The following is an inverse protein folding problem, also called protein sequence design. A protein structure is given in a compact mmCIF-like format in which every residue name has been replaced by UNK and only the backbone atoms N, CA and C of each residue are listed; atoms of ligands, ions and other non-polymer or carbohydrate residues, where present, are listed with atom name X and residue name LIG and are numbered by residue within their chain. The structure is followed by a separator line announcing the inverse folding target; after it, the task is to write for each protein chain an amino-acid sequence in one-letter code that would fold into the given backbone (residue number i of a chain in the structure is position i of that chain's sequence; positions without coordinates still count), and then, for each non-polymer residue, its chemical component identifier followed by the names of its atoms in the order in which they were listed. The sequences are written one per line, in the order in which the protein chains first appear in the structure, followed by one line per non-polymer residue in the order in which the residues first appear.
data_IF_382967956884
#
_entry.id   IF_382967956884
#
_cell.length_a   1.000
_cell.length_b   1.000
_cell.length_c   1.000
_cell.angle_alpha   90.00
_cell.angle_beta   90.00
_cell.angle_gamma   90.00
#
_symmetry.space_group_name_H-M   'P 1'
#
loop_
_entity.id
_entity.type
_entity.pdbx_description
1 polymer ?
#
# COMPACT_ATOMS: atom_id res chain seq x y z
N UNK A 1 23.70 -11.03 6.48
CA UNK A 1 22.56 -11.41 7.45
C UNK A 1 21.32 -11.86 7.34
N UNK A 2 21.30 -12.35 8.39
CA UNK A 2 19.98 -13.04 8.81
C UNK A 2 19.01 -12.66 9.23
N UNK A 3 17.38 -12.73 9.47
CA UNK A 3 16.58 -12.58 10.01
C UNK A 3 15.12 -13.59 10.56
N UNK A 4 15.14 -13.93 11.66
CA UNK A 4 14.44 -15.16 12.15
C UNK A 4 12.53 -14.93 12.56
N UNK A 5 12.12 -15.32 11.48
CA UNK A 5 10.91 -15.09 11.75
C UNK A 5 10.21 -16.45 11.73
N UNK A 6 8.56 -15.83 11.78
CA UNK A 6 7.59 -17.10 12.01
C UNK A 6 7.23 -18.12 11.33
N UNK A 7 7.28 -17.32 9.91
CA UNK A 7 7.15 -17.61 8.84
C UNK A 7 8.43 -17.91 7.64
N UNK A 8 7.79 -18.61 6.59
CA UNK A 8 8.93 -19.49 5.82
C UNK A 8 9.75 -18.62 5.31
N UNK A 9 9.41 -17.22 4.87
CA UNK A 9 10.37 -16.42 4.50
C UNK A 9 9.52 -15.14 3.89
N UNK A 10 9.48 -14.15 2.83
CA UNK A 10 8.93 -13.25 2.58
C UNK A 10 7.80 -14.11 1.28
N UNK A 11 6.37 -13.66 1.76
CA UNK A 11 5.44 -14.40 1.03
C UNK A 11 5.03 -13.54 -0.14
N UNK A 12 4.40 -14.34 -0.66
CA UNK A 12 3.42 -12.97 -1.90
C UNK A 12 2.43 -13.01 -1.59
N UNK A 13 1.59 -12.77 -0.25
CA UNK A 13 0.56 -11.85 -0.05
C UNK A 13 0.49 -12.49 2.15
N UNK A 14 0.05 -11.94 2.63
CA UNK A 14 -0.49 -12.06 3.97
C UNK A 14 -1.35 -13.59 4.18
N UNK A 15 -0.55 -14.86 4.24
CA UNK A 15 -1.07 -16.03 4.89
C UNK A 15 -2.46 -15.84 5.96
N UNK A 16 -2.39 -15.04 6.51
CA UNK A 16 -3.71 -14.69 7.45
C UNK A 16 -5.06 -13.66 6.36
N UNK A 17 -4.92 -13.71 5.28
CA UNK A 17 -5.60 -12.66 4.38
C UNK A 17 -5.80 -13.73 3.43
N UNK A 18 -4.50 -14.42 2.45
CA UNK A 18 -4.65 -15.21 1.22
C UNK A 18 -4.50 -16.70 1.75
N UNK A 19 -5.17 -17.64 1.01
CA UNK A 19 -5.15 -18.08 1.89
C UNK A 19 -3.91 -19.56 0.89
N UNK A 20 -3.80 -19.34 -0.18
CA UNK A 20 -2.81 -19.75 -1.71
C UNK A 20 -1.38 -18.90 -1.38
N UNK A 21 -0.19 -18.67 -0.62
CA UNK A 21 0.60 -17.87 -0.70
C UNK A 21 1.46 -18.97 -1.00
N UNK A 22 2.67 -18.22 -1.62
CA UNK A 22 3.71 -18.83 -2.03
C UNK A 22 4.87 -17.65 -2.02
N UNK A 23 5.49 -18.58 -1.23
CA UNK A 23 7.44 -18.06 -1.08
C UNK A 23 7.63 -17.45 -2.22
N UNK A 24 8.66 -16.29 -1.57
CA UNK A 24 9.41 -15.40 -3.14
C UNK A 24 11.01 -16.10 -2.37
N UNK A 25 11.23 -16.96 -3.49
CA UNK A 25 13.09 -17.71 -3.23
C UNK A 25 14.00 -15.60 -2.95
N UNK A 26 13.83 -14.78 -3.97
CA UNK A 26 14.82 -14.31 -4.55
C UNK A 26 13.77 -12.71 -4.34
N UNK A 27 14.22 -11.73 -3.86
CA UNK A 27 13.93 -10.36 -4.07
C UNK A 27 14.64 -8.77 -4.22
N UNK A 28 14.61 -8.34 -4.78
CA UNK A 28 15.57 -7.28 -4.84
C UNK A 28 15.45 -6.43 -3.74
N UNK A 29 16.15 -5.29 -3.17
CA UNK A 29 15.85 -4.36 -2.34
C UNK A 29 14.81 -3.31 -2.69
N UNK A 30 14.97 -2.93 -4.01
CA UNK A 30 13.69 -2.18 -4.46
C UNK A 30 12.38 -2.55 -3.81
N UNK A 31 12.30 -3.71 -4.61
CA UNK A 31 11.21 -4.33 -4.35
C UNK A 31 10.52 -5.14 -3.17
N UNK A 32 11.43 -5.05 -2.14
CA UNK A 32 11.24 -5.44 -0.77
C UNK A 32 10.91 -3.96 0.03
N UNK A 33 11.26 -2.96 -0.53
CA UNK A 33 11.03 -1.64 -0.06
C UNK A 33 9.57 -1.20 -0.65
N UNK A 34 9.43 -1.45 -1.64
CA UNK A 34 8.22 -1.38 -2.27
C UNK A 34 6.78 -2.25 -1.64
N UNK A 35 7.37 -3.29 -1.41
CA UNK A 35 6.15 -4.58 -0.90
C UNK A 35 6.22 -3.76 0.73
N UNK A 36 7.00 -3.21 1.36
CA UNK A 36 6.89 -2.86 2.55
C UNK A 36 6.28 -1.08 2.81
N UNK A 37 6.12 -0.16 1.90
CA UNK A 37 5.79 0.78 1.58
C UNK A 37 4.59 0.70 1.62
N UNK A 38 3.61 -0.35 0.52
CA UNK A 38 2.34 -0.70 0.55
C UNK A 38 1.59 -1.42 1.70
N UNK A 39 2.63 -1.62 2.73
CA UNK A 39 2.02 -2.16 3.87
C UNK A 39 2.60 -3.77 4.34
N UNK A 40 3.43 -4.60 3.22
CA UNK A 40 3.61 -5.85 3.79
C UNK A 40 4.46 -5.74 4.77
N UNK A 41 4.54 -6.53 5.53
CA UNK A 41 4.98 -7.00 7.06
C UNK A 41 6.18 -7.52 7.39
N UNK A 42 7.29 -7.24 6.15
CA UNK A 42 8.44 -8.11 5.81
C UNK A 42 9.43 -7.86 6.84
N UNK A 43 9.50 -6.58 6.61
CA UNK A 43 10.86 -5.91 7.38
C UNK A 43 10.76 -4.02 7.14
N UNK A 44 10.72 -3.71 8.19
CA UNK A 44 10.92 -2.31 7.98
C UNK A 44 11.80 -1.42 6.86
N UNK A 45 11.58 -0.49 6.08
CA UNK A 45 12.30 0.05 5.09
C UNK A 45 13.53 0.42 5.76
N UNK A 46 13.62 1.13 7.25
CA UNK A 46 14.96 1.70 7.44
C UNK A 46 16.13 0.32 7.80
N UNK A 47 15.58 -0.73 8.24
CA UNK A 47 16.63 -2.35 8.26
C UNK A 47 17.27 -1.89 7.11
N UNK A 48 16.10 -1.71 5.89
CA UNK A 48 16.75 -2.26 4.41
C UNK A 48 17.99 -1.40 3.86
N UNK A 49 17.68 -0.09 4.33
CA UNK A 49 18.85 1.10 3.30
C UNK A 49 19.71 1.01 3.78
N UNK A 50 20.35 0.76 5.37
CA UNK A 50 22.00 0.66 5.19
C UNK A 50 22.71 -0.77 4.97
N UNK A 51 21.52 -1.35 4.86
CA UNK A 51 22.25 -2.88 3.96
C UNK A 51 22.32 -2.57 2.58
N UNK A 52 21.04 -2.00 1.66
CA UNK A 52 21.18 -1.69 0.41
C UNK A 52 22.63 -1.00 0.05
N UNK A 53 22.64 0.27 1.04
CA UNK A 53 24.09 1.04 0.45
C UNK A 53 24.99 -0.02 0.76
N UNK A 54 25.12 -0.68 1.70
CA UNK A 54 26.92 -1.57 1.90
C UNK A 54 26.93 -2.99 0.95
N UNK A 55 25.38 -3.39 0.18
CA UNK A 55 25.24 -4.47 -0.49
C UNK A 55 24.97 -6.13 -0.17
N UNK A 56 25.05 -5.63 1.47
CA UNK A 56 24.90 -6.71 2.12
C UNK A 56 24.32 -7.48 1.89
N UNK A 57 23.63 -8.93 1.66
CA UNK A 57 22.50 -9.73 1.52
C UNK A 57 22.03 -10.18 2.66
N UNK A 58 20.34 -9.99 2.43
CA UNK A 58 19.44 -10.02 3.89
C UNK A 58 18.91 -11.75 3.08
N UNK A 59 18.80 -12.33 4.45
CA UNK A 59 18.10 -13.13 3.97
C UNK A 59 16.83 -13.88 5.41
N UNK A 60 15.45 -13.64 4.84
CA UNK A 60 14.47 -14.26 5.66
C UNK A 60 14.60 -15.55 5.82
N UNK A 61 14.21 -15.95 7.09
CA UNK A 61 14.24 -17.29 7.37
C UNK A 61 13.28 -18.10 8.19
N UNK A 62 12.83 -19.48 8.23
CA UNK A 62 11.85 -19.33 9.54
C UNK A 62 12.68 -20.19 10.68
N UNK A 63 12.34 -19.63 12.13
CA UNK A 63 13.16 -20.15 13.30
C UNK A 63 12.51 -21.65 13.16
N UNK A 64 11.12 -21.74 12.78
CA UNK A 64 10.53 -23.53 12.74
C UNK A 64 11.15 -24.45 12.20
N UNK A 65 11.58 -23.77 10.81
CA UNK A 65 12.02 -24.70 10.17
C UNK A 65 13.46 -23.78 9.65
N UNK A 66 14.91 -23.96 10.26
CA UNK A 66 16.14 -23.59 10.02
C UNK A 66 17.02 -23.52 9.06
N UNK A 67 16.61 -24.80 8.37
CA UNK A 67 16.85 -25.72 7.63
C UNK A 67 16.54 -25.03 5.76
N UNK A 68 15.30 -24.45 6.31
CA UNK A 68 14.26 -24.10 5.04
C UNK A 68 15.13 -23.22 3.84
N UNK A 69 14.83 -22.65 2.51
CA UNK A 69 15.33 -21.96 1.61
C UNK A 69 15.29 -20.87 1.84
N UNK A 70 14.30 -20.04 2.66
CA UNK A 70 14.14 -18.77 3.00
C UNK A 70 13.69 -18.08 1.61
N UNK A 71 13.96 -17.02 2.04
CA UNK A 71 13.99 -15.76 1.07
C UNK A 71 15.48 -14.49 1.11
N UNK A 72 16.04 -14.60 -0.27
CA UNK A 72 17.36 -13.82 -0.09
C UNK A 72 16.80 -12.50 -0.94
N UNK A 73 17.31 -11.02 -0.07
CA UNK A 73 16.81 -9.56 -0.66
C UNK A 73 18.46 -9.53 -0.73
N UNK A 74 18.17 -8.83 -1.98
CA UNK A 74 19.91 -8.85 -2.63
C UNK A 74 20.10 -7.20 -4.03
N UNK A 75 20.91 -7.15 -4.62
CA UNK A 75 21.17 -5.93 -5.30
C UNK A 75 20.94 -6.87 -6.51
N UNK A 76 20.14 -6.01 -7.51
CA UNK A 76 20.16 -6.21 -9.16
C UNK A 76 19.77 -8.02 -9.13
N UNK A 77 18.82 -7.85 -8.47
CA UNK A 77 17.95 -9.40 -8.45
C UNK A 77 16.58 -9.15 -8.83
N UNK A 78 16.38 -10.16 -9.93
CA UNK A 78 14.50 -10.26 -9.65
C UNK A 78 13.95 -10.53 -8.70
N UNK A 79 12.30 -10.41 -9.09
CA UNK A 79 11.51 -11.56 -8.04
C UNK A 79 11.57 -12.49 -8.58
N UNK A 80 11.79 -13.71 -7.91
CA UNK A 80 11.72 -15.09 -8.39
C UNK A 80 11.03 -15.89 -7.16
N UNK A 81 9.60 -16.51 -7.76
CA UNK A 81 9.01 -16.97 -9.10
C UNK A 81 8.23 -15.02 -8.73
N UNK A 82 8.31 -14.74 -10.59
CA UNK A 82 7.85 -13.61 -11.05
C UNK A 82 6.21 -13.88 -11.14
N UNK A 83 5.57 -13.05 -9.94
CA UNK A 83 3.75 -13.90 -9.57
C UNK A 83 3.35 -12.63 -9.07
N UNK A 84 2.13 -12.19 -9.19
CA UNK A 84 1.76 -11.27 -8.04
C UNK A 84 1.50 -11.40 -6.79
N UNK A 85 2.28 -9.79 -6.46
CA UNK A 85 2.13 -9.76 -4.81
C UNK A 85 0.74 -8.92 -4.13
N UNK A 86 0.64 -9.37 -3.39
CA UNK A 86 -0.63 -9.08 -3.12
C UNK A 86 -0.68 -8.32 -1.39
N UNK A 87 -1.76 -7.16 -1.07
CA UNK A 87 -1.19 -6.42 -0.02
C UNK A 87 -2.35 -5.85 0.30
N UNK A 88 -3.33 -6.01 1.36
CA UNK A 88 -4.40 -5.45 1.72
C UNK A 88 -4.14 -4.65 3.11
N UNK A 89 -4.67 -3.05 3.16
CA UNK A 89 -5.13 -2.59 4.02
C UNK A 89 -6.39 -2.16 4.92
N UNK A 90 -6.39 -2.93 5.55
CA UNK A 90 -8.41 -2.72 6.23
C UNK A 90 -8.74 -1.51 6.54
N UNK A 91 -9.82 -1.22 6.77
CA UNK A 91 -10.14 -0.08 7.26
C UNK A 91 -9.71 1.11 7.44
N UNK A 92 -9.23 1.54 6.35
CA UNK A 92 -9.24 3.00 5.77
C UNK A 92 -10.64 3.36 5.60
N UNK A 93 -10.11 4.76 5.11
CA UNK A 93 -10.96 5.89 4.74
C UNK A 93 -10.91 6.84 3.37
N UNK A 94 -11.64 6.65 2.54
CA UNK A 94 -11.47 7.22 1.06
C UNK A 94 -12.44 8.89 1.60
N UNK A 95 -11.68 9.97 1.06
CA UNK A 95 -12.21 11.20 1.05
C UNK A 95 -11.81 11.82 -0.07
N UNK A 96 -13.34 12.45 -0.29
CA UNK A 96 -13.81 12.78 -1.68
C UNK A 96 -13.62 14.59 -1.28
N UNK A 97 -12.73 15.31 -2.12
CA UNK A 97 -12.75 16.67 -2.51
C UNK A 97 -13.36 17.29 -3.53
N UNK A 98 -14.18 18.21 -3.37
CA UNK A 98 -14.64 18.94 -5.13
C UNK A 98 -15.00 19.91 -4.27
N UNK A 99 -14.58 21.22 -5.71
CA UNK A 99 -14.73 22.65 -5.45
C UNK A 99 -15.93 22.84 -5.40
N UNK A 100 -16.48 23.83 -3.93
CA UNK A 100 -18.17 24.42 -4.09
C UNK A 100 -18.21 25.20 -5.21
N UNK A 101 -17.60 25.73 -6.23
CA UNK A 101 -18.17 26.52 -7.40
C UNK A 101 -17.69 26.39 -8.53
N UNK A 102 -16.78 25.07 -8.47
CA UNK A 102 -16.76 24.21 -9.85
C UNK A 102 -15.27 24.71 -10.30
N UNK A 103 -14.40 25.68 -9.80
CA UNK A 103 -13.50 26.14 -9.77
C UNK A 103 -11.93 24.74 -10.08
N UNK A 104 -11.04 24.68 -10.94
CA UNK A 104 -10.18 23.79 -10.63
C UNK A 104 -9.52 23.80 -9.51
N UNK A 105 -9.38 22.19 -8.92
CA UNK A 105 -8.57 21.91 -7.58
C UNK A 105 -6.96 22.31 -8.33
N UNK A 106 -6.45 23.30 -7.92
CA UNK A 106 -4.76 23.57 -7.96
C UNK A 106 -4.01 23.35 -7.03
N UNK A 107 -2.82 23.34 -7.38
CA UNK A 107 -1.42 23.14 -6.51
C UNK A 107 -1.69 23.40 -5.26
N UNK A 108 -2.28 25.01 -4.96
CA UNK A 108 -2.55 25.68 -3.81
C UNK A 108 -3.54 24.48 -3.01
N UNK A 109 -4.39 24.16 -3.13
CA UNK A 109 -5.57 23.50 -2.46
C UNK A 109 -5.22 21.92 -2.40
N UNK A 110 -4.04 21.63 -2.82
CA UNK A 110 -3.79 20.36 -3.19
C UNK A 110 -2.45 20.03 -1.83
N UNK A 111 -1.76 21.65 -2.06
CA UNK A 111 -0.98 21.86 -0.63
C UNK A 111 -1.65 22.13 0.97
N UNK A 112 -2.55 23.14 0.63
CA UNK A 112 -3.53 23.06 1.70
C UNK A 112 -3.88 21.51 2.32
N UNK A 113 -4.66 20.65 1.97
CA UNK A 113 -5.26 19.69 1.40
C UNK A 113 -4.09 18.85 2.56
N UNK A 114 -2.40 18.65 1.98
CA UNK A 114 -1.90 17.56 2.23
C UNK A 114 -1.22 18.21 3.78
N UNK A 115 -1.19 19.71 3.98
CA UNK A 115 -0.82 19.98 4.86
C UNK A 115 -1.95 19.90 6.09
N UNK A 116 -3.28 20.09 6.05
CA UNK A 116 -4.18 19.08 7.17
C UNK A 116 -4.25 17.71 7.13
N UNK A 117 -3.91 17.19 6.36
CA UNK A 117 -3.56 15.54 6.40
C UNK A 117 -2.07 15.22 7.32
N UNK A 118 -1.06 16.62 7.13
CA UNK A 118 0.14 16.21 8.18
C UNK A 118 0.14 16.19 9.52
N UNK A 119 -0.99 17.88 9.65
CA UNK A 119 -1.52 18.98 10.93
C UNK A 119 -2.19 17.02 11.68
N UNK A 120 -3.67 17.03 10.94
CA UNK A 120 -4.36 15.60 11.96
C UNK A 120 -3.95 14.19 11.82
N UNK A 121 -2.11 14.16 11.16
CA UNK A 121 -2.12 12.83 11.30
C UNK A 121 -2.65 11.73 10.66
N UNK A 122 -2.69 12.00 9.30
CA UNK A 122 -3.59 11.03 8.74
C UNK A 122 -2.63 11.04 7.57
N UNK A 123 -1.91 9.69 7.54
CA UNK A 123 -1.25 8.91 6.82
C UNK A 123 -1.76 8.79 5.33
N UNK A 124 -1.26 9.50 4.25
CA UNK A 124 -1.93 9.09 2.73
C UNK A 124 -1.39 7.81 2.26
N UNK A 125 -2.11 7.48 1.68
CA UNK A 125 -2.17 5.51 1.31
C UNK A 125 -2.01 5.38 -0.23
N UNK A 126 -3.30 6.43 -0.93
CA UNK A 126 -3.16 6.94 -2.23
C UNK A 126 -3.80 8.14 -2.82
N UNK A 127 -3.59 8.35 -3.58
CA UNK A 127 -4.30 9.65 -4.15
C UNK A 127 -5.02 9.81 -5.62
N UNK A 128 -5.80 10.78 -6.16
CA UNK A 128 -6.41 10.80 -7.48
C UNK A 128 -7.02 12.10 -7.31
N UNK A 129 -6.03 12.60 -8.72
CA UNK A 129 -6.77 13.77 -8.78
C UNK A 129 -7.46 14.49 -9.99
N UNK A 130 -8.27 14.67 -9.98
CA UNK A 130 -9.05 15.11 -11.49
C UNK A 130 -9.11 16.97 -11.32
N UNK A 131 -10.18 17.35 -12.36
CA UNK A 131 -10.29 18.99 -12.91
C UNK A 131 -10.73 19.61 -11.72
N UNK A 132 -11.60 19.39 -10.97
CA UNK A 132 -12.59 19.70 -9.71
C UNK A 132 -12.70 19.30 -8.97
N UNK A 133 -12.27 17.59 -8.33
CA UNK A 133 -12.14 16.49 -7.40
C UNK A 133 -11.21 16.13 -7.11
N UNK A 134 -10.46 16.01 -5.90
CA UNK A 134 -9.18 15.28 -5.63
C UNK A 134 -10.16 14.35 -4.50
N UNK A 135 -9.30 12.74 -4.45
CA UNK A 135 -9.45 11.55 -3.75
C UNK A 135 -8.28 11.24 -3.19
N UNK A 136 -8.49 11.26 -1.90
CA UNK A 136 -7.38 10.62 -0.82
C UNK A 136 -7.88 9.46 -0.33
N UNK A 137 -7.23 8.08 -0.11
CA UNK A 137 -6.97 7.38 0.76
C UNK A 137 -6.16 7.42 1.72
N UNK A 138 -6.63 7.35 3.38
CA UNK A 138 -5.59 7.83 4.31
C UNK A 138 -6.00 6.81 5.33
N UNK A 139 -5.59 6.64 6.44
CA UNK A 139 -5.16 6.28 7.76
C UNK A 139 -5.87 6.66 9.08
N UNK A 140 -6.97 6.37 8.97
CA UNK A 140 -7.47 7.06 10.67
C UNK A 140 -6.91 6.33 11.82
N UNK A 141 -5.85 6.11 12.13
CA UNK A 141 -5.14 5.34 13.44
C UNK A 141 -5.35 5.89 14.79
N UNK A 142 -4.94 7.78 14.44
CA UNK A 142 -5.40 8.46 15.55
C UNK A 142 -6.44 9.20 16.16
N UNK A 143 -8.04 8.33 14.85
CA UNK A 143 -9.69 8.82 14.93
C UNK A 143 -9.20 10.33 15.45
N UNK A 144 -8.96 11.00 14.12
CA UNK A 144 -8.99 12.87 14.19
C UNK A 144 -9.61 13.33 12.70
N UNK A 145 -10.64 11.68 12.22
CA UNK A 145 -11.58 12.06 11.13
C UNK A 145 -12.10 13.39 11.27
N UNK A 146 -13.27 13.53 11.85
CA UNK A 146 -14.08 14.53 12.43
C UNK A 146 -13.90 15.75 12.37
N UNK A 147 -12.37 16.29 13.02
CA UNK A 147 -12.16 17.42 13.22
C UNK A 147 -11.34 18.03 11.92
N UNK A 148 -11.18 16.34 10.87
CA UNK A 148 -10.09 16.40 9.48
C UNK A 148 -11.25 17.23 8.75
N UNK A 149 -12.32 16.82 8.36
CA UNK A 149 -13.62 16.90 8.05
C UNK A 149 -14.31 17.58 8.20
N UNK A 150 -14.28 18.58 9.51
CA UNK A 150 -14.89 19.90 9.65
C UNK A 150 -14.22 20.85 9.28
N UNK A 151 -12.85 20.97 9.42
CA UNK A 151 -12.05 22.34 8.71
C UNK A 151 -11.84 22.02 7.15
N UNK A 152 -12.17 20.92 6.54
CA UNK A 152 -12.12 20.36 5.12
C UNK A 152 -13.29 21.24 4.49
N UNK A 153 -14.45 20.74 5.00
CA UNK A 153 -15.86 21.57 4.67
C UNK A 153 -16.02 23.42 4.81
N UNK A 154 -14.93 23.29 5.35
CA UNK A 154 -14.93 25.49 4.88
C UNK A 154 -14.86 25.88 3.60
N UNK A 155 -13.71 25.04 2.38
CA UNK A 155 -13.30 24.97 1.56
C UNK A 155 -13.53 24.27 0.42
N UNK A 156 -14.19 22.93 0.99
CA UNK A 156 -14.67 21.86 -0.43
C UNK A 156 -15.99 21.17 0.45
N UNK A 157 -16.32 20.92 -0.94
CA UNK A 157 -17.63 20.05 -0.65
C UNK A 157 -16.82 18.81 -0.52
N UNK A 158 -17.31 17.68 0.95
CA UNK A 158 -16.64 17.06 1.53
C UNK A 158 -17.22 15.69 1.51
N UNK A 159 -16.90 14.26 0.50
CA UNK A 159 -17.55 12.90 0.72
C UNK A 159 -16.82 12.32 1.69
N UNK A 160 -17.01 11.36 2.56
CA UNK A 160 -16.13 10.49 3.45
C UNK A 160 -16.84 9.02 3.40
N UNK A 161 -16.02 7.88 3.30
CA UNK A 161 -16.69 6.69 2.88
C UNK A 161 -15.42 6.17 3.85
N UNK A 162 -16.07 5.65 5.15
CA UNK A 162 -15.40 4.68 6.06
C UNK A 162 -15.11 3.24 5.90
N UNK A 163 -14.49 2.45 6.57
CA UNK A 163 -14.03 0.81 6.28
C UNK A 163 -14.23 0.50 4.99
N UNK A 164 -13.50 1.53 4.26
CA UNK A 164 -12.92 0.68 2.76
C UNK A 164 -11.74 0.12 3.16
N UNK A 165 -11.16 -0.81 2.17
CA UNK A 165 -9.93 -1.68 1.94
C UNK A 165 -9.41 -1.39 0.95
N UNK A 166 -7.90 -1.15 1.02
CA UNK A 166 -6.76 -1.11 0.23
C UNK A 166 -6.14 -1.81 -0.50
N UNK A 167 -6.70 -2.66 -1.41
CA UNK A 167 -5.60 -3.32 -2.27
C UNK A 167 -4.69 -3.14 -3.06
N UNK A 168 -3.75 -3.87 -3.03
CA UNK A 168 -2.12 -3.32 -3.67
C UNK A 168 -1.73 -4.78 -4.32
N UNK A 169 -1.94 -4.57 -5.78
CA UNK A 169 -1.31 -5.73 -6.31
C UNK A 169 0.31 -5.54 -6.86
N UNK A 170 1.33 -6.14 -6.67
CA UNK A 170 2.55 -5.84 -7.79
C UNK A 170 2.87 -7.02 -8.50
N UNK A 171 3.07 -6.31 -9.89
CA UNK A 171 3.28 -7.93 -10.81
C UNK A 171 2.27 -8.04 -11.37
N UNK A 172 1.10 -7.35 -11.76
CA UNK A 172 -0.17 -7.94 -11.77
C UNK A 172 -0.12 -9.06 -13.15
N UNK A 173 -1.33 -9.60 -12.96
CA UNK A 173 -1.21 -10.08 -14.32
C UNK A 173 -2.91 -10.02 -14.64
N UNK A 174 -3.69 -10.49 -15.63
CA UNK A 174 -5.05 -10.30 -15.99
C UNK A 174 -5.86 -10.98 -14.98
N UNK A 175 -5.59 -12.47 -14.51
CA UNK A 175 -6.13 -13.13 -13.65
C UNK A 175 -6.11 -12.63 -12.09
N UNK A 176 -4.72 -12.23 -11.72
CA UNK A 176 -5.12 -11.06 -10.37
C UNK A 176 -5.79 -9.74 -10.35
N UNK A 177 -6.22 -9.45 -11.55
CA UNK A 177 -7.07 -8.15 -11.70
C UNK A 177 -8.35 -8.57 -11.47
N UNK A 178 -8.74 -9.60 -12.38
CA UNK A 178 -10.01 -10.12 -12.15
C UNK A 178 -10.52 -10.85 -11.17
N UNK A 179 -10.15 -11.46 -10.73
CA UNK A 179 -9.89 -11.98 -9.12
C UNK A 179 -10.07 -10.94 -8.31
N UNK A 180 -9.99 -9.49 -7.71
CA UNK A 180 -10.11 -8.42 -7.18
C UNK A 180 -11.74 -7.97 -7.57
N UNK A 181 -11.47 -7.83 -9.13
CA UNK A 181 -13.20 -7.40 -9.52
C UNK A 181 -14.02 -8.27 -9.03
N UNK A 182 -13.96 -9.23 -9.09
CA UNK A 182 -14.95 -10.57 -8.81
C UNK A 182 -15.14 -10.84 -7.90
N UNK A 183 -14.64 -9.83 -6.66
CA UNK A 183 -14.41 -10.31 -5.25
C UNK A 183 -16.16 -9.85 -4.77
N UNK A 184 -16.95 -9.30 -5.02
CA UNK A 184 -18.42 -8.71 -4.67
C UNK A 184 -17.77 -7.77 -3.99
N UNK A 185 -17.33 -6.57 -3.91
CA UNK A 185 -16.84 -5.25 -3.35
C UNK A 185 -17.10 -4.54 -4.54
N UNK A 186 -17.58 -3.27 -4.08
CA UNK A 186 -17.59 -1.99 -4.85
C UNK A 186 -16.23 -1.91 -5.00
N UNK A 187 -16.08 -1.42 -6.22
CA UNK A 187 -14.55 -0.36 -6.68
C UNK A 187 -14.88 0.71 -6.60
N UNK A 188 -14.39 1.37 -5.46
CA UNK A 188 -14.69 3.25 -5.33
C UNK A 188 -13.62 3.79 -5.95
N UNK A 189 -11.89 3.03 -6.06
CA UNK A 189 -11.20 4.15 -7.31
C UNK A 189 -10.06 2.84 -7.59
N UNK A 190 -9.46 3.15 -8.66
CA UNK A 190 -8.66 2.51 -9.39
C UNK A 190 -7.78 2.85 -9.84
N UNK A 191 -6.47 2.55 -9.38
CA UNK A 191 -4.80 3.40 -10.40
C UNK A 191 -3.97 2.27 -10.56
N UNK A 192 -3.47 2.57 -11.68
CA UNK A 192 -2.53 1.79 -12.30
C UNK A 192 -1.32 2.26 -12.90
N UNK A 193 0.00 1.46 -12.53
CA UNK A 193 0.84 1.75 -13.30
C UNK A 193 1.81 0.83 -13.98
N UNK A 194 2.65 0.67 -14.50
CA UNK A 194 3.55 -0.44 -15.25
C UNK A 194 3.26 -1.95 -14.07
N UNK A 195 4.02 -1.96 -13.01
CA UNK A 195 3.82 -3.32 -12.22
C UNK A 195 2.56 -3.02 -10.68
N UNK A 196 2.24 -2.06 -11.21
CA UNK A 196 1.33 -1.94 -9.71
C UNK A 196 -0.12 -1.73 -9.49
N UNK A 197 -1.06 -1.81 -9.38
CA UNK A 197 -2.41 -1.69 -9.17
C UNK A 197 -2.89 -1.40 -8.24
N UNK A 198 -3.59 -0.81 -7.74
CA UNK A 198 -4.15 -0.11 -6.62
C UNK A 198 -5.95 -0.12 -6.47
N UNK A 199 -6.67 -0.73 -5.71
CA UNK A 199 -8.05 -0.66 -5.70
C UNK A 199 -8.46 0.05 -4.27
N UNK A 200 -9.50 0.81 -4.38
CA UNK A 200 -10.17 1.08 -2.82
C UNK A 200 -11.59 0.35 -2.95
N UNK A 201 -11.74 -0.17 -2.22
CA UNK A 201 -12.80 -1.49 -2.08
C UNK A 201 -13.91 -1.28 -0.92
N UNK A 202 -14.94 -0.91 -1.47
CA UNK A 202 -16.30 -1.20 -0.06
C UNK A 202 -16.99 -2.53 -0.05
#
# INVERSE_FOLDING_TARGET
MTIWKDVPGVLNGDPRVFNDTKLLHQISYREAIELAFYGASIIHPKTLQPLQRKEIPLYVKSFENPEGIGTTISKGKALDPLIPCYIVKKDQVLIRLSSIDFSFIVEENISYIFGLLHEYQMPVEMTQNSAISFSVCVNNKYKRLEELVLVLRSRFNVEVKEQVDLFTVRHFNDEALQSIRNNGKQILLEQRTEETAQFVLF
#
